data_IF_448416521208
#
_entry.id   IF_448416521208
#
_cell.length_a   1.000
_cell.length_b   1.000
_cell.length_c   1.000
_cell.angle_alpha   90.00
_cell.angle_beta   90.00
_cell.angle_gamma   90.00
#
_symmetry.space_group_name_H-M   'P 1'
#
loop_
_entity.id
_entity.type
_entity.pdbx_description
1 polymer ?
#
# COMPACT_ATOMS: atom_id res chain seq x y z
N UNK A 1 -3.45 10.39 -1.99
CA UNK A 1 -2.09 9.80 -1.47
C UNK A 1 -1.11 10.82 -1.88
N UNK A 2 -0.36 11.65 -1.35
CA UNK A 2 0.68 12.81 -1.76
C UNK A 2 1.65 12.46 -2.47
N UNK A 3 2.84 11.13 -2.43
CA UNK A 3 3.25 10.59 -3.43
C UNK A 3 2.98 9.87 -4.67
N UNK A 4 1.57 9.92 -4.88
CA UNK A 4 1.27 9.18 -5.84
C UNK A 4 0.50 10.07 -6.70
N UNK A 5 0.13 11.02 -6.44
CA UNK A 5 -0.32 12.37 -7.02
C UNK A 5 0.12 13.23 -8.65
N UNK A 6 -0.07 12.22 -9.67
CA UNK A 6 0.93 12.63 -10.74
C UNK A 6 0.07 13.46 -11.82
N UNK A 7 -0.17 14.36 -12.54
CA UNK A 7 -0.60 14.85 -13.32
C UNK A 7 -0.34 14.24 -15.07
N UNK A 8 0.94 13.70 -15.50
CA UNK A 8 1.47 13.19 -16.64
C UNK A 8 2.31 11.69 -16.01
N UNK A 9 2.16 11.21 -17.26
CA UNK A 9 3.19 10.06 -16.99
C UNK A 9 4.65 9.93 -17.51
N UNK A 10 5.78 9.57 -16.71
CA UNK A 10 6.93 9.75 -17.06
C UNK A 10 7.54 8.48 -18.40
N UNK A 11 7.72 9.21 -19.34
CA UNK A 11 8.01 8.49 -20.71
C UNK A 11 8.92 7.13 -20.80
N UNK A 12 9.88 7.97 -19.88
CA UNK A 12 11.42 6.77 -19.70
C UNK A 12 10.71 5.29 -18.94
N UNK A 13 10.09 5.66 -17.72
CA UNK A 13 9.12 4.73 -17.13
C UNK A 13 7.86 4.04 -18.18
N UNK A 14 7.21 4.45 -18.90
CA UNK A 14 6.47 3.73 -19.32
C UNK A 14 6.92 2.99 -20.46
N UNK A 15 7.94 3.26 -21.23
CA UNK A 15 8.70 1.99 -21.91
C UNK A 15 8.68 0.79 -21.49
N UNK A 16 8.95 0.71 -20.34
CA UNK A 16 9.39 -0.38 -19.01
C UNK A 16 7.81 -0.85 -18.71
N UNK A 17 6.61 -0.04 -19.04
CA UNK A 17 5.20 -0.47 -17.74
C UNK A 17 4.81 -1.21 -18.71
N UNK A 18 5.21 -0.82 -20.44
CA UNK A 18 4.17 -1.04 -21.69
C UNK A 18 4.47 -2.26 -21.93
N UNK A 19 5.83 -2.91 -21.45
CA UNK A 19 5.99 -4.05 -21.89
C UNK A 19 6.22 -5.08 -20.62
N UNK A 20 6.60 -4.84 -19.25
CA UNK A 20 6.36 -5.49 -18.47
C UNK A 20 5.04 -5.39 -17.13
N UNK A 21 4.36 -4.62 -17.75
CA UNK A 21 2.91 -4.83 -16.60
C UNK A 21 2.23 -5.46 -17.21
N UNK A 22 1.07 -6.83 -16.66
CA UNK A 22 0.64 -7.28 -17.28
C UNK A 22 -1.17 -6.69 -16.94
N UNK A 23 -0.69 -5.92 -15.68
CA UNK A 23 -2.18 -5.26 -15.56
C UNK A 23 -2.18 -3.69 -14.44
N UNK A 24 -3.13 -3.24 -15.22
CA UNK A 24 -3.07 -2.04 -13.74
C UNK A 24 -4.11 -1.91 -13.52
N UNK A 25 -4.40 -1.72 -11.97
CA UNK A 25 -5.66 -1.10 -11.26
C UNK A 25 -6.04 0.31 -10.41
N UNK A 26 -6.41 0.76 -10.72
CA UNK A 26 -7.18 1.82 -9.63
C UNK A 26 -7.86 1.46 -8.49
N UNK A 27 -7.65 1.91 -7.30
CA UNK A 27 -8.18 2.00 -6.06
C UNK A 27 -8.53 3.34 -5.52
N UNK A 28 -9.53 3.09 -4.99
CA UNK A 28 -9.88 4.56 -3.96
C UNK A 28 -9.17 4.84 -2.66
N UNK A 29 -8.54 5.94 -2.13
CA UNK A 29 -8.05 6.40 -1.09
C UNK A 29 -8.46 5.71 0.41
N UNK A 30 -10.00 5.14 0.91
CA UNK A 30 -10.42 4.95 1.82
C UNK A 30 -9.65 3.84 2.57
N UNK A 31 -9.44 2.77 2.06
CA UNK A 31 -8.78 1.75 2.25
C UNK A 31 -6.49 2.46 3.29
N UNK A 32 -6.65 3.13 2.82
CA UNK A 32 -5.03 3.63 2.97
C UNK A 32 -4.82 4.05 4.63
N UNK A 33 -6.06 4.72 4.82
CA UNK A 33 -5.42 5.12 6.69
C UNK A 33 -5.89 4.14 7.60
N UNK A 34 -7.00 2.98 7.38
CA UNK A 34 -6.73 1.45 8.01
C UNK A 34 -5.90 0.64 7.57
N UNK A 35 -5.55 0.69 6.46
CA UNK A 35 -4.33 -0.41 6.57
C UNK A 35 -3.15 0.08 6.94
N UNK A 36 -2.62 1.28 6.85
CA UNK A 36 -1.55 2.19 7.65
C UNK A 36 -1.53 1.49 9.40
N UNK A 37 -2.66 1.45 9.74
CA UNK A 37 -2.93 1.93 10.86
C UNK A 37 -2.84 0.11 11.54
N UNK A 38 -3.52 -0.67 10.31
CA UNK A 38 -2.68 -2.03 10.82
C UNK A 38 -1.49 -2.63 10.76
N UNK A 39 -1.14 -2.13 9.72
CA UNK A 39 0.27 -2.24 9.54
C UNK A 39 1.17 -2.04 10.47
N UNK A 40 0.92 -0.70 11.34
CA UNK A 40 1.12 -0.39 12.47
C UNK A 40 1.29 -0.85 13.67
N UNK A 41 0.08 -1.48 14.47
CA UNK A 41 -0.28 -2.38 15.16
C UNK A 41 0.06 -3.84 15.10
N UNK A 42 0.97 -4.34 13.49
CA UNK A 42 1.00 -5.75 13.42
C UNK A 42 0.07 -6.71 13.42
N UNK A 43 -0.05 -7.50 12.66
CA UNK A 43 -0.76 -8.85 12.93
C UNK A 43 -0.57 -10.15 13.40
N UNK A 44 -0.97 -10.92 14.03
CA UNK A 44 -0.61 -12.32 14.61
C UNK A 44 1.12 -12.97 14.50
N UNK A 45 1.88 -12.30 15.53
CA UNK A 45 3.04 -12.77 15.26
C UNK A 45 4.04 -11.95 14.08
N UNK A 46 3.27 -11.13 13.09
CA UNK A 46 4.24 -9.95 12.36
C UNK A 46 4.59 -8.42 12.82
N UNK A 47 6.39 -8.16 12.17
CA UNK A 47 6.67 -7.12 12.66
C UNK A 47 5.79 -5.67 12.95
N UNK A 48 5.91 -4.95 13.44
CA UNK A 48 5.36 -3.68 13.48
C UNK A 48 5.53 -2.78 12.06
N UNK A 49 5.21 -2.63 11.36
CA UNK A 49 5.30 -1.68 10.47
C UNK A 49 5.27 -0.56 10.55
N UNK A 50 6.24 0.89 10.14
CA UNK A 50 5.50 2.25 9.75
C UNK A 50 5.90 2.40 8.32
N UNK A 51 4.37 2.43 7.90
CA UNK A 51 4.29 2.63 6.19
C UNK A 51 3.42 4.15 6.39
N UNK A 52 3.97 5.02 5.27
CA UNK A 52 3.35 6.05 4.64
C UNK A 52 2.56 6.12 3.66
N UNK A 53 1.11 6.92 3.44
CA UNK A 53 0.21 7.02 2.62
C UNK A 53 -0.09 6.34 1.57
N UNK A 54 1.38 6.65 0.70
CA UNK A 54 1.79 5.82 -1.00
C UNK A 54 2.14 4.25 -0.59
N UNK A 55 2.94 4.41 0.52
CA UNK A 55 3.58 2.95 0.96
C UNK A 55 2.93 2.00 0.71
N UNK A 56 1.26 2.22 0.88
CA UNK A 56 0.58 0.94 1.13
C UNK A 56 -0.33 0.58 0.19
N UNK A 57 0.16 1.75 -0.75
CA UNK A 57 -1.50 1.59 -1.96
C UNK A 57 -1.43 0.41 -2.90
N UNK A 58 -0.20 -0.82 -3.34
CA UNK A 58 0.38 -1.66 -3.78
C UNK A 58 -0.86 -2.73 -2.92
N UNK A 59 -0.44 -2.77 -1.39
CA UNK A 59 -1.22 -3.73 -0.72
C UNK A 59 -2.48 -3.33 -0.84
N UNK A 60 -3.33 -2.54 -0.46
CA UNK A 60 -4.45 -2.38 -0.94
C UNK A 60 -5.40 -2.66 -1.66
N UNK A 61 -4.46 -2.52 -3.20
CA UNK A 61 -4.70 -2.93 -3.96
C UNK A 61 -5.21 -4.77 -4.47
N UNK A 62 -3.83 -5.20 -3.82
CA UNK A 62 -4.11 -6.32 -3.61
C UNK A 62 -5.02 -7.10 -3.21
N UNK A 63 -5.56 -6.47 -1.45
CA UNK A 63 -6.31 -6.99 -0.65
C UNK A 63 -7.76 -6.60 -1.36
N UNK A 64 -7.93 -5.56 -1.98
CA UNK A 64 -9.00 -5.27 -2.64
C UNK A 64 -9.45 -6.02 -3.88
N UNK A 65 -8.30 -6.64 -4.72
CA UNK A 65 -8.46 -7.38 -5.62
C UNK A 65 -8.62 -9.16 -5.28
N UNK A 66 -7.84 -9.30 -3.98
CA UNK A 66 -8.40 -10.68 -3.47
C UNK A 66 -10.00 -11.22 -3.08
N UNK A 67 -10.42 -9.50 -2.67
CA UNK A 67 -11.67 -9.74 -1.74
C UNK A 67 -12.73 -9.47 -3.22
N UNK A 68 -12.40 -9.65 -4.27
CA UNK A 68 -13.54 -9.39 -5.13
C UNK A 68 -13.50 -10.73 -6.43
N UNK A 69 -14.04 -11.61 -6.65
CA UNK A 69 -13.93 -13.25 -7.13
C UNK A 69 -13.34 -12.82 -8.41
N UNK A 70 -13.65 -11.89 -9.42
CA UNK A 70 -13.49 -11.52 -10.74
C UNK A 70 -12.15 -11.09 -10.87
N UNK A 71 -11.38 -10.22 -10.13
CA UNK A 71 -10.83 -9.63 -10.41
C UNK A 71 -9.47 -10.91 -9.54
N UNK A 72 -9.28 -11.65 -8.26
CA UNK A 72 -9.02 -12.56 -8.21
C UNK A 72 -9.20 -13.52 -8.98
N UNK A 73 -9.67 -13.94 -9.65
CA UNK A 73 -9.50 -14.79 -10.73
C UNK A 73 -8.85 -14.59 -12.06
N UNK A 74 -8.59 -12.95 -12.24
CA UNK A 74 -8.51 -12.49 -13.09
C UNK A 74 -6.65 -12.48 -13.11
N UNK A 75 -6.11 -12.50 -11.82
CA UNK A 75 -4.90 -11.70 -11.45
C UNK A 75 -4.20 -13.06 -10.94
N UNK A 76 -4.97 -14.19 -10.77
CA UNK A 76 -4.95 -15.75 -10.32
C UNK A 76 -4.11 -15.88 -8.64
N UNK A 77 -4.76 -14.39 -8.02
CA UNK A 77 -4.51 -14.40 -6.82
C UNK A 77 -5.04 -15.38 -5.29
N UNK A 78 -4.80 -16.69 -5.93
CA UNK A 78 -5.27 -17.68 -5.02
C UNK A 78 -4.36 -18.14 -3.95
N UNK A 79 -4.61 -19.23 -3.16
CA UNK A 79 -4.21 -19.08 -1.90
C UNK A 79 -2.30 -20.01 -2.09
N UNK A 80 -1.76 -20.46 -3.62
CA UNK A 80 -0.78 -20.78 -3.78
C UNK A 80 0.20 -19.62 -4.19
N UNK A 81 -0.40 -18.45 -4.22
CA UNK A 81 0.36 -17.12 -4.28
C UNK A 81 1.18 -16.78 -3.60
N UNK A 82 2.07 -16.13 -4.58
CA UNK A 82 3.56 -15.30 -3.58
C UNK A 82 3.69 -13.88 -4.13
N UNK A 83 2.69 -12.88 -3.29
CA UNK A 83 2.78 -11.65 -3.48
C UNK A 83 3.79 -10.64 -2.87
N UNK A 84 4.86 -9.98 -3.82
CA UNK A 84 6.32 -9.21 -3.40
C UNK A 84 5.26 -7.90 -3.23
N UNK A 85 5.15 -6.90 -2.38
CA UNK A 85 4.77 -5.47 -2.60
C UNK A 85 5.82 -4.81 -1.56
N UNK A 86 6.08 -3.48 -2.40
CA UNK A 86 7.16 -2.50 -2.14
C UNK A 86 6.26 -1.17 -1.28
N UNK A 87 6.98 -1.20 0.13
CA UNK A 87 6.60 0.04 0.72
C UNK A 87 7.47 1.35 0.55
N UNK A 88 7.23 2.16 -0.39
CA UNK A 88 7.93 3.02 -1.17
C UNK A 88 8.69 4.36 0.28
N UNK A 89 7.66 4.50 1.48
CA UNK A 89 8.08 5.46 2.63
C UNK A 89 7.47 4.52 3.88
N UNK A 90 7.89 5.57 4.80
CA UNK A 90 7.81 5.63 5.79
C UNK A 90 6.62 6.72 6.42
N UNK A 91 6.88 7.01 7.52
CA UNK A 91 5.93 7.94 7.92
C UNK A 91 6.58 9.75 7.73
N UNK A 92 6.91 10.10 6.66
CA UNK A 92 6.95 10.99 6.20
C UNK A 92 6.47 12.59 6.71
N UNK A 93 5.05 12.63 6.87
CA UNK A 93 4.43 13.84 7.64
C UNK A 93 3.81 12.94 9.24
N UNK A 94 4.59 13.52 10.24
CA UNK A 94 4.12 12.95 11.14
C UNK A 94 2.65 13.51 11.67
N UNK A 95 2.15 14.07 11.20
CA UNK A 95 0.55 14.80 11.97
C UNK A 95 -0.27 14.21 11.23
N UNK A 96 0.07 13.83 9.86
CA UNK A 96 -0.89 13.23 9.19
C UNK A 96 -0.91 11.95 9.12
N UNK A 97 0.61 11.35 9.58
CA UNK A 97 0.40 9.98 10.26
C UNK A 97 -0.53 9.45 11.79
N UNK A 98 -0.35 10.22 12.46
CA UNK A 98 -0.64 10.09 13.35
C UNK A 98 -2.35 10.72 13.82
N UNK A 99 -3.09 11.30 12.50
CA UNK A 99 -4.37 11.46 12.30
C UNK A 99 -5.08 9.91 11.42
N UNK A 100 -4.19 9.65 10.77
CA UNK A 100 -4.39 8.26 10.00
C UNK A 100 -4.35 7.01 11.04
N UNK A 101 -3.42 6.86 11.84
CA UNK A 101 -3.02 5.82 12.60
C UNK A 101 -3.49 5.55 14.08
N UNK A 102 -3.59 6.78 14.24
CA UNK A 102 -3.88 7.39 16.00
C UNK A 102 -2.85 6.13 17.15
N UNK A 103 -3.64 5.74 17.87
CA UNK A 103 -2.81 5.08 18.96
C UNK A 103 -2.05 4.12 18.32
N UNK A 104 -2.10 3.31 17.11
CA UNK A 104 -1.38 1.77 16.66
C UNK A 104 0.21 2.72 16.89
N UNK A 105 0.60 4.27 16.11
CA UNK A 105 1.54 4.63 16.32
C UNK A 105 2.42 4.83 17.66
N UNK A 106 1.71 4.46 18.89
CA UNK A 106 2.67 4.87 20.11
C UNK A 106 3.51 3.44 20.45
N UNK A 107 4.74 4.15 20.45
CA UNK A 107 6.05 3.95 21.00
C UNK A 107 6.86 2.98 19.72
N UNK A 108 5.85 2.89 18.79
CA UNK A 108 6.57 2.58 17.08
C UNK A 108 7.30 3.62 16.28
N UNK A 109 7.15 5.10 16.36
CA UNK A 109 7.75 6.43 16.02
C UNK A 109 8.12 6.99 17.77
N UNK A 110 9.43 6.05 18.03
CA UNK A 110 10.00 6.82 19.08
C UNK A 110 11.33 7.52 18.23
N UNK A 111 11.60 9.26 18.63
CA UNK A 111 11.94 10.00 18.51
C UNK A 111 13.02 9.66 17.92
N UNK A 112 13.25 10.16 16.44
CA UNK A 112 14.58 11.15 15.62
C UNK A 112 14.99 11.92 16.79
#
# INVERSE_FOLDING_TARGET
MAGLSCGEVSLIAWDILVLGADHFLTINDDPVGPLMARLARGSNGGARIVAGEAAVAGLAGCIAARSDAELSRMLELDDNARVLVFGTEGATDLDVYRQLVGNAADGLIKTL
#
